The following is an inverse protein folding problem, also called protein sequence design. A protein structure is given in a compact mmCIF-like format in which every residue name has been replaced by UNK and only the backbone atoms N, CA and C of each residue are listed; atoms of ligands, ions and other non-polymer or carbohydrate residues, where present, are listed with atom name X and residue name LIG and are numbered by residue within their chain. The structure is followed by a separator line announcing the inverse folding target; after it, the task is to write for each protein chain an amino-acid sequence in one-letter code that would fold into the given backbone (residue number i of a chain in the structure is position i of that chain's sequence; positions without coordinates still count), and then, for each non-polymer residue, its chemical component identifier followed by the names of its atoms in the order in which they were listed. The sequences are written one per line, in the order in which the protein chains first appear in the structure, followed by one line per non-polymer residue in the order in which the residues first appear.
data_IF_410436847440
#
_entry.id   IF_410436847440
#
_cell.length_a   1.000
_cell.length_b   1.000
_cell.length_c   1.000
_cell.angle_alpha   90.00
_cell.angle_beta   90.00
_cell.angle_gamma   90.00
#
_symmetry.space_group_name_H-M   'P 1'
#
loop_
_entity.id
_entity.type
_entity.pdbx_description
1 polymer ?
#
# COMPACT_ATOMS: atom_id res chain seq x y z
N UNK A 1 3.94 -13.32 9.97
CA UNK A 1 3.28 -13.10 8.58
C UNK A 1 3.95 -11.79 8.22
N UNK A 2 4.80 -11.75 6.88
CA UNK A 2 5.36 -10.68 6.57
C UNK A 2 4.56 -10.12 5.49
N UNK A 3 5.37 -8.77 5.54
CA UNK A 3 4.58 -7.12 4.67
C UNK A 3 4.99 -7.30 3.43
N UNK A 4 4.17 -7.80 2.16
CA UNK A 4 4.80 -7.10 0.77
C UNK A 4 4.56 -5.52 0.59
N UNK A 5 5.46 -4.95 0.27
CA UNK A 5 5.15 -3.37 -0.22
C UNK A 5 5.31 -3.32 -1.30
N UNK A 6 4.60 -2.29 -2.12
CA UNK A 6 4.85 -2.12 -3.69
C UNK A 6 5.60 -0.75 -3.76
N UNK A 7 6.69 -0.95 -3.89
CA UNK A 7 7.17 0.61 -4.09
C UNK A 7 8.22 1.11 -5.41
N UNK A 8 7.71 0.13 -6.50
CA UNK A 8 8.69 0.17 -7.47
C UNK A 8 7.81 1.37 -8.66
N UNK A 9 7.28 1.26 -8.72
CA UNK A 9 6.21 2.22 -9.96
C UNK A 9 6.85 3.75 -10.18
N UNK A 10 6.15 4.23 -11.39
CA UNK A 10 7.09 5.74 -11.58
C UNK A 10 6.44 6.95 -11.10
N UNK A 11 5.04 7.22 -10.20
CA UNK A 11 4.65 7.69 -9.44
C UNK A 11 4.71 9.32 -10.48
N UNK A 12 3.67 8.97 -11.52
CA UNK A 12 4.24 9.90 -13.05
C UNK A 12 2.97 11.02 -12.30
N UNK A 13 1.64 10.58 -11.46
CA UNK A 13 0.74 11.44 -11.22
C UNK A 13 1.29 12.29 -9.80
N UNK A 14 2.23 12.25 -9.24
CA UNK A 14 2.76 13.36 -8.35
C UNK A 14 4.46 13.67 -8.68
N UNK A 15 4.71 13.87 -10.45
CA UNK A 15 5.35 14.29 -10.94
C UNK A 15 6.49 14.93 -10.42
N UNK A 16 6.16 16.43 -9.91
CA UNK A 16 7.12 16.94 -9.36
C UNK A 16 8.07 16.73 -8.32
N UNK A 17 7.33 15.69 -7.60
CA UNK A 17 8.17 15.06 -6.48
C UNK A 17 8.53 13.84 -6.94
N UNK A 18 8.27 13.15 -7.56
CA UNK A 18 8.46 11.77 -8.12
C UNK A 18 9.87 11.99 -9.38
N UNK A 19 10.13 12.89 -10.07
CA UNK A 19 11.44 12.92 -10.72
C UNK A 19 12.40 12.49 -10.04
N UNK A 20 12.96 12.78 -8.96
CA UNK A 20 13.99 12.36 -8.60
C UNK A 20 14.06 11.30 -7.40
N UNK A 21 12.97 11.62 -6.94
CA UNK A 21 13.34 10.05 -6.12
C UNK A 21 11.56 9.00 -6.13
N UNK A 22 11.41 7.85 -5.15
CA UNK A 22 10.84 6.93 -4.92
C UNK A 22 9.12 7.62 -4.24
N UNK A 23 7.79 7.57 -5.09
CA UNK A 23 7.21 7.95 -4.30
C UNK A 23 7.10 7.64 -2.55
N UNK A 24 7.33 6.50 -2.78
CA UNK A 24 7.33 6.16 -1.34
C UNK A 24 8.58 6.87 -0.51
N UNK A 25 9.32 7.64 -0.90
CA UNK A 25 9.92 8.86 0.00
C UNK A 25 9.83 9.96 -0.47
N UNK A 26 8.38 10.62 -0.41
CA UNK A 26 7.85 11.47 0.09
C UNK A 26 7.62 11.62 1.03
N UNK A 27 7.69 13.00 1.67
CA UNK A 27 7.43 13.14 3.37
C UNK A 27 6.23 13.40 3.61
N UNK A 28 6.24 12.77 4.94
CA UNK A 28 5.13 13.56 5.68
C UNK A 28 5.99 13.58 7.40
N UNK A 29 5.26 15.06 7.31
CA UNK A 29 7.03 15.86 8.26
C UNK A 29 8.35 15.81 8.31
N UNK A 30 9.23 14.77 8.75
CA UNK A 30 10.50 14.93 8.68
C UNK A 30 10.78 13.28 8.00
N UNK A 31 9.41 12.61 8.05
CA UNK A 31 9.91 10.82 7.42
C UNK A 31 9.13 10.88 6.38
N UNK A 32 9.82 9.91 5.51
CA UNK A 32 9.05 9.49 4.30
C UNK A 32 7.62 9.16 4.64
N UNK A 33 6.62 8.97 3.62
CA UNK A 33 5.58 8.12 3.70
C UNK A 33 5.53 6.50 4.35
N UNK A 34 6.85 5.68 3.35
CA UNK A 34 7.34 4.50 3.36
C UNK A 34 7.44 4.63 5.33
N UNK A 35 8.69 4.65 5.80
CA UNK A 35 8.27 5.17 7.10
C UNK A 35 7.19 4.65 8.02
N UNK A 36 6.20 5.53 7.90
CA UNK A 36 4.70 5.91 8.45
C UNK A 36 4.23 4.44 8.02
N UNK A 37 4.19 3.66 7.07
CA UNK A 37 3.47 2.10 6.85
C UNK A 37 4.03 0.87 7.72
N UNK A 38 5.70 1.58 7.38
CA UNK A 38 6.58 0.40 8.38
C UNK A 38 6.03 0.77 9.92
N UNK A 39 5.92 1.93 10.81
CA UNK A 39 5.64 2.07 11.78
C UNK A 39 3.88 1.75 12.10
N UNK A 40 3.49 1.71 11.06
CA UNK A 40 1.87 1.38 11.20
C UNK A 40 1.86 -0.10 11.29
N UNK A 41 2.46 -0.59 10.62
CA UNK A 41 2.45 -1.79 10.16
C UNK A 41 3.01 -2.88 11.53
N UNK A 42 4.21 -1.77 12.21
CA UNK A 42 4.86 -2.63 13.02
C UNK A 42 3.82 -2.75 14.80
N UNK A 43 3.50 -1.78 14.49
CA UNK A 43 2.57 -1.18 15.91
C UNK A 43 1.45 -2.89 16.47
N UNK A 44 1.14 -3.05 14.75
CA UNK A 44 0.06 -4.77 14.78
C UNK A 44 1.23 -5.65 15.03
N UNK A 45 2.30 -5.55 14.70
CA UNK A 45 3.62 -6.58 15.21
C UNK A 45 3.83 -7.15 14.34
N UNK A 46 3.47 -6.52 12.93
CA UNK A 46 4.49 -7.01 11.83
C UNK A 46 5.40 -6.04 11.40
N UNK A 47 6.65 -7.05 11.66
CA UNK A 47 8.05 -6.56 11.78
C UNK A 47 8.96 -6.79 10.51
N UNK A 48 8.39 -7.64 9.32
CA UNK A 48 9.41 -8.30 8.57
C UNK A 48 8.47 -7.54 7.08
N UNK A 49 9.09 -7.33 6.69
CA UNK A 49 9.01 -6.33 5.62
C UNK A 49 9.70 -6.78 4.19
N UNK A 50 9.35 -7.10 3.03
CA UNK A 50 9.39 -7.07 1.89
C UNK A 50 9.19 -6.20 0.76
N UNK A 51 9.79 -5.11 0.57
CA UNK A 51 9.96 -4.01 -0.16
C UNK A 51 10.05 -4.34 -1.97
N UNK A 52 9.44 -4.33 -2.54
CA UNK A 52 9.72 -4.64 -4.39
C UNK A 52 10.06 -2.83 -4.74
N UNK A 53 11.11 -3.29 -5.08
CA UNK A 53 11.95 -2.17 -5.98
C UNK A 53 11.68 -2.19 -6.99
N UNK A 54 11.81 -0.85 -7.88
CA UNK A 54 11.71 -0.73 -9.80
C UNK A 54 12.14 0.70 -9.78
N UNK A 55 11.35 1.54 -10.19
CA UNK A 55 11.91 3.36 -10.38
C UNK A 55 12.57 3.88 -8.80
N UNK A 56 13.53 4.37 -9.42
CA UNK A 56 14.23 5.36 -8.37
C UNK A 56 14.09 4.75 -7.15
N UNK A 57 14.82 3.23 -7.33
CA UNK A 57 14.99 1.99 -6.01
C UNK A 57 16.06 2.45 -5.42
N UNK A 58 17.20 3.82 -5.55
CA UNK A 58 18.81 3.82 -4.74
C UNK A 58 17.98 4.87 -3.84
N UNK A 59 16.84 5.36 -4.41
CA UNK A 59 16.37 6.34 -3.10
C UNK A 59 15.96 5.82 -1.70
N UNK A 60 15.52 4.46 -2.13
CA UNK A 60 14.64 3.40 -1.08
C UNK A 60 15.95 3.16 -0.42
N UNK A 61 17.02 2.25 -0.83
CA UNK A 61 18.34 1.61 -0.62
C UNK A 61 19.01 2.55 0.45
N UNK A 62 19.23 4.17 -0.14
CA UNK A 62 20.04 4.99 0.58
C UNK A 62 19.55 5.54 1.68
N UNK A 63 18.12 5.55 1.69
CA UNK A 63 17.66 6.13 2.96
C UNK A 63 17.34 5.13 3.95
N UNK A 64 17.65 3.88 4.25
CA UNK A 64 17.54 2.75 5.14
C UNK A 64 19.15 2.16 5.39
N UNK A 65 19.91 2.39 4.20
CA UNK A 65 21.48 2.46 4.44
C UNK A 65 22.18 3.29 5.25
N UNK A 66 21.57 4.73 4.74
CA UNK A 66 22.33 6.10 4.91
C UNK A 66 21.55 6.80 6.40
N UNK A 67 20.36 6.89 6.11
CA UNK A 67 19.36 7.50 7.44
C UNK A 67 18.95 6.79 8.40
N UNK A 68 18.37 5.24 8.37
CA UNK A 68 17.79 4.59 9.38
C UNK A 68 19.64 3.76 9.71
N UNK A 69 20.44 3.84 9.22
CA UNK A 69 22.12 3.35 9.44
C UNK A 69 21.78 1.87 9.18
N UNK A 70 21.42 1.04 8.38
CA UNK A 70 21.28 -0.08 8.40
C UNK A 70 22.44 -0.62 7.45
N UNK A 71 23.00 -2.11 8.34
CA UNK A 71 23.80 -2.59 7.24
C UNK A 71 23.79 -3.65 6.22
N UNK A 72 23.45 -3.53 4.86
CA UNK A 72 23.15 -4.28 4.04
C UNK A 72 23.98 -5.43 3.55
N UNK A 73 23.12 -6.97 3.46
CA UNK A 73 23.94 -7.85 3.40
C UNK A 73 22.96 -8.62 2.03
N UNK A 74 23.99 -8.82 0.98
CA UNK A 74 23.18 -9.83 -0.10
C UNK A 74 23.70 -8.52 -1.28
N UNK A 75 23.14 -8.43 -2.63
CA UNK A 75 23.51 -8.16 -3.69
C UNK A 75 22.42 -7.18 -4.26
N UNK A 76 22.90 -6.34 -5.31
CA UNK A 76 22.26 -5.69 -5.71
C UNK A 76 20.78 -5.61 -6.83
N UNK A 77 20.00 -7.29 -6.29
CA UNK A 77 18.79 -7.68 -6.88
C UNK A 77 17.98 -7.84 -5.37
N UNK A 78 19.06 -8.13 -4.55
CA UNK A 78 18.29 -8.28 -2.94
C UNK A 78 19.02 -7.79 -2.17
N UNK A 79 18.77 -6.95 -1.22
CA UNK A 79 19.17 -7.05 0.07
C UNK A 79 18.32 -6.88 1.17
N UNK A 80 18.91 -7.93 2.38
CA UNK A 80 18.61 -7.64 3.32
C UNK A 80 18.93 -6.66 4.49
N UNK A 81 18.44 -5.88 5.27
CA UNK A 81 19.03 -4.55 5.64
C UNK A 81 17.85 -5.08 6.95
N UNK A 82 19.27 -4.53 8.49
CA UNK A 82 18.31 -4.41 9.96
C UNK A 82 18.52 -3.31 10.09
N UNK A 83 17.70 -2.21 10.23
CA UNK A 83 17.77 -0.69 10.63
C UNK A 83 18.24 -0.55 11.78
N UNK A 84 19.75 -0.09 12.50
CA UNK A 84 19.92 0.37 13.74
C UNK A 84 18.88 1.77 14.45
N UNK A 85 18.63 1.63 13.79
CA UNK A 85 17.45 3.47 14.10
C UNK A 85 15.94 2.74 14.59
N UNK A 86 15.57 1.60 13.99
CA UNK A 86 14.33 0.88 14.08
C UNK A 86 14.48 -0.52 13.99
N UNK A 87 15.35 -1.07 15.22
CA UNK A 87 15.64 -2.43 15.60
C UNK A 87 14.94 -3.23 15.47
N UNK A 88 13.75 -3.23 15.19
CA UNK A 88 12.89 -4.05 15.49
C UNK A 88 12.17 -4.71 13.46
N UNK A 89 13.03 -4.02 13.24
CA UNK A 89 12.66 -4.12 12.11
C UNK A 89 13.15 -5.35 10.79
N UNK A 90 12.72 -6.15 10.09
CA UNK A 90 13.45 -7.05 9.14
C UNK A 90 13.16 -6.22 7.91
N UNK A 91 13.91 -5.86 6.60
CA UNK A 91 13.61 -5.09 5.76
C UNK A 91 14.27 -6.23 4.56
N UNK A 92 13.84 -6.94 3.33
CA UNK A 92 14.23 -7.42 2.43
C UNK A 92 13.58 -6.12 1.46
N UNK A 93 14.89 -6.35 0.29
CA UNK A 93 15.00 -4.86 -0.91
C UNK A 93 14.82 -5.65 -1.92
N UNK A 94 14.13 -5.92 -2.49
CA UNK A 94 13.87 -6.46 -3.58
C UNK A 94 13.53 -6.06 -4.94
N UNK A 95 14.86 -5.71 -6.13
CA UNK A 95 14.51 -5.45 -7.39
C UNK A 95 13.76 -6.30 -7.83
N UNK A 96 12.62 -5.52 -8.53
CA UNK A 96 11.62 -6.23 -9.48
C UNK A 96 11.49 -5.52 -10.73
N UNK A 97 12.47 -5.00 -11.11
CA UNK A 97 12.66 -4.51 -12.37
C UNK A 97 11.47 -3.13 -12.69
N UNK A 98 12.23 -2.26 -14.16
CA UNK A 98 11.81 -1.21 -14.45
C UNK A 98 10.03 -1.16 -14.95
N UNK A 99 10.02 -1.98 -16.14
CA UNK A 99 8.81 -1.91 -16.49
C UNK A 99 7.71 -3.24 -16.18
N UNK A 100 8.47 -3.96 -15.00
CA UNK A 100 7.14 -5.22 -14.14
C UNK A 100 5.79 -4.25 -13.68
N UNK A 101 4.73 -5.15 -14.30
CA UNK A 101 3.81 -4.65 -13.53
C UNK A 101 3.22 -4.81 -12.37
N UNK A 102 2.04 -4.52 -11.48
CA UNK A 102 2.22 -4.58 -10.05
C UNK A 102 1.64 -5.70 -9.60
N UNK A 103 1.12 -6.93 -10.34
CA UNK A 103 1.81 -8.40 -10.15
C UNK A 103 2.49 -9.34 -10.52
N UNK A 104 3.24 -8.29 -11.22
CA UNK A 104 4.68 -9.27 -11.81
C UNK A 104 5.17 -9.01 -10.70
N UNK A 105 5.49 -8.12 -9.91
CA UNK A 105 6.17 -7.46 -8.37
C UNK A 105 5.59 -8.13 -7.86
N UNK A 106 4.33 -8.08 -7.55
CA UNK A 106 3.74 -9.59 -6.40
C UNK A 106 4.49 -11.04 -6.72
N UNK A 107 4.31 -11.13 -8.07
CA UNK A 107 4.97 -12.82 -8.46
C UNK A 107 6.58 -12.88 -8.05
N UNK A 108 7.14 -11.66 -8.25
CA UNK A 108 8.01 -12.01 -7.86
C UNK A 108 8.89 -11.91 -6.70
N UNK A 109 7.95 -10.94 -5.58
CA UNK A 109 8.10 -11.38 -4.22
C UNK A 109 8.40 -13.34 -3.76
N UNK A 110 7.40 -13.76 -4.44
CA UNK A 110 7.24 -15.19 -4.15
C UNK A 110 8.08 -15.93 -3.18
N UNK A 111 9.55 -16.09 -3.69
CA UNK A 111 10.61 -16.51 -2.91
C UNK A 111 11.41 -16.37 -1.68
N UNK A 112 10.13 -15.08 -1.14
CA UNK A 112 11.05 -14.47 -0.01
C UNK A 112 9.63 -13.83 0.62
N UNK A 113 8.38 -14.58 0.59
CA UNK A 113 7.32 -14.77 1.74
C UNK A 113 7.28 -15.66 1.94
N UNK A 114 8.25 -17.24 2.00
CA UNK A 114 8.28 -18.27 2.71
C UNK A 114 6.80 -18.95 2.67
N UNK A 115 6.63 -19.06 1.07
CA UNK A 115 5.08 -19.65 1.36
C UNK A 115 4.24 -19.82 2.11
N UNK A 116 4.07 -18.79 2.94
CA UNK A 116 3.12 -18.54 3.84
C UNK A 116 2.00 -17.30 3.53
N UNK A 117 0.82 -17.22 3.86
CA UNK A 117 -0.17 -16.35 3.90
C UNK A 117 0.80 -14.87 4.28
N UNK A 118 0.28 -13.58 3.68
CA UNK A 118 1.24 -12.48 3.61
C UNK A 118 0.30 -11.43 3.28
N UNK A 119 0.75 -9.87 4.07
CA UNK A 119 -0.11 -8.27 3.85
C UNK A 119 0.38 -8.16 2.55
N UNK A 120 -0.10 -7.75 2.09
CA UNK A 120 0.45 -6.30 0.70
C UNK A 120 -0.68 -5.03 0.86
N UNK A 121 0.24 -4.19 0.42
CA UNK A 121 0.31 -2.58 0.59
C UNK A 121 0.81 -2.04 -0.88
N UNK A 122 0.17 -0.78 -1.08
CA UNK A 122 1.34 0.11 -1.58
C UNK A 122 1.67 1.11 -1.06
N UNK A 123 2.92 1.73 -1.48
CA UNK A 123 3.73 2.51 -0.56
C UNK A 123 3.27 3.90 -0.45
N UNK A 124 2.02 4.01 -0.61
CA UNK A 124 1.22 5.66 -1.24
C UNK A 124 0.04 5.62 -0.66
N UNK A 125 -0.71 4.90 0.20
CA UNK A 125 -1.72 4.82 0.89
C UNK A 125 -1.29 4.95 2.91
N UNK A 126 -2.15 5.74 3.33
CA UNK A 126 -2.27 5.69 4.48
C UNK A 126 -3.89 5.22 5.43
N UNK A 127 -4.46 4.59 6.69
CA UNK A 127 -5.39 4.40 7.12
C UNK A 127 -5.22 4.29 8.13
N UNK A 128 -6.35 3.91 9.14
CA UNK A 128 -6.44 3.57 10.55
C UNK A 128 -7.09 2.25 10.43
N UNK A 129 -6.74 1.03 9.97
CA UNK A 129 -7.44 0.23 9.28
C UNK A 129 -6.75 -1.10 10.95
N UNK A 130 -8.12 -1.09 11.60
CA UNK A 130 -7.00 -2.44 12.54
C UNK A 130 -6.69 -3.42 11.76
N UNK A 131 -5.62 -4.00 11.84
CA UNK A 131 -5.19 -4.91 10.88
C UNK A 131 -5.08 -6.60 11.08
N UNK A 132 -5.23 -6.23 12.65
CA UNK A 132 -5.42 -7.42 13.58
C UNK A 132 -6.76 -8.54 13.04
N UNK A 133 -7.89 -6.51 13.55
CA UNK A 133 -8.89 -7.55 12.67
C UNK A 133 -9.11 -7.30 11.11
N UNK A 134 -8.46 -7.36 10.41
CA UNK A 134 -8.27 -7.50 9.01
C UNK A 134 -7.26 -9.10 8.85
N UNK A 135 -6.86 -9.30 9.20
CA UNK A 135 -5.56 -10.66 9.90
C UNK A 135 -6.78 -11.55 10.25
N UNK A 136 -7.92 -11.21 11.15
CA UNK A 136 -8.74 -12.00 11.63
C UNK A 136 -9.79 -12.48 10.48
N UNK A 137 -10.64 -11.48 9.99
CA UNK A 137 -11.27 -11.83 8.98
C UNK A 137 -10.77 -12.49 8.03
N UNK A 138 -10.10 -12.61 7.19
CA UNK A 138 -9.20 -12.91 6.65
C UNK A 138 -8.94 -14.51 6.95
N UNK A 139 -8.53 -15.05 8.13
CA UNK A 139 -8.87 -16.04 8.28
C UNK A 139 -10.09 -16.99 8.76
N UNK A 140 -10.92 -16.16 9.14
CA UNK A 140 -12.13 -16.86 9.07
C UNK A 140 -13.51 -17.22 8.49
N UNK A 141 -12.88 -16.72 6.59
CA UNK A 141 -13.57 -17.14 5.36
C UNK A 141 -12.30 -18.29 4.92
N UNK A 142 -11.29 -18.50 4.95
CA UNK A 142 -10.15 -19.02 4.45
C UNK A 142 -10.30 -19.23 3.00
N UNK A 143 -10.37 -17.85 1.76
CA UNK A 143 -10.36 -17.73 0.87
C UNK A 143 -8.69 -16.85 0.54
N UNK A 144 -9.05 -17.25 -0.56
CA UNK A 144 -7.02 -16.93 -1.33
C UNK A 144 -6.78 -15.04 -1.04
N UNK A 145 -8.09 -14.62 -1.02
CA UNK A 145 -7.35 -12.97 -0.80
C UNK A 145 -8.36 -12.33 -0.03
N UNK A 146 -8.20 -11.34 0.67
CA UNK A 146 -8.82 -10.34 1.34
C UNK A 146 -8.33 -8.70 1.11
N UNK A 147 -9.39 -8.03 0.38
CA UNK A 147 -9.23 -6.36 0.28
C UNK A 147 -9.83 -5.93 1.12
N UNK A 148 -9.19 -4.57 1.84
CA UNK A 148 -9.92 -3.79 2.20
C UNK A 148 -10.34 -2.99 1.19
N UNK A 149 -11.82 -2.54 1.82
CA UNK A 149 -12.82 -1.99 1.08
C UNK A 149 -12.67 -0.73 2.06
N UNK A 150 -12.88 1.00 1.15
CA UNK A 150 -13.08 2.21 1.80
C UNK A 150 -13.82 2.91 0.64
N UNK A 151 -14.53 3.92 1.29
CA UNK A 151 -15.35 4.96 0.56
C UNK A 151 -14.16 6.16 -0.11
N UNK A 152 -14.33 6.28 -1.45
CA UNK A 152 -13.19 7.28 -2.03
C UNK A 152 -13.76 8.69 -1.29
N UNK A 153 -12.62 9.47 -1.14
CA UNK A 153 -12.24 10.77 -0.46
C UNK A 153 -13.57 11.48 -1.39
N UNK A 154 -14.22 12.36 -1.17
CA UNK A 154 -14.79 13.19 -1.54
C UNK A 154 -14.25 14.09 -2.63
N UNK A 155 -14.13 14.27 -3.51
CA UNK A 155 -13.59 15.25 -5.03
C UNK A 155 -14.19 16.28 -5.29
N UNK A 156 -15.49 16.04 -5.49
CA UNK A 156 -16.38 17.10 -6.65
C UNK A 156 -17.69 16.67 -5.72
N UNK A 157 -18.65 18.00 -6.02
CA UNK A 157 -20.26 18.40 -5.78
C UNK A 157 -20.65 16.98 -6.10
N UNK A 158 -21.82 16.97 -5.94
CA UNK A 158 -22.96 15.92 -6.69
C UNK A 158 -24.46 16.34 -6.42
N UNK A 159 -24.50 16.10 -8.21
CA UNK A 159 -25.88 16.57 -8.35
C UNK A 159 -27.00 15.07 -8.20
N UNK A 160 -28.13 15.41 -7.79
CA UNK A 160 -29.14 14.55 -8.16
C UNK A 160 -30.17 15.81 -9.23
N UNK A 161 -30.60 14.80 -10.19
CA UNK A 161 -30.84 15.57 -11.49
C UNK A 161 -32.67 14.73 -11.06
N UNK A 162 -33.42 15.81 -11.83
CA UNK A 162 -34.77 15.10 -12.72
C UNK A 162 -34.84 15.84 -13.94
N UNK A 163 -34.08 15.22 -15.20
CA UNK A 163 -34.22 15.39 -16.43
C UNK A 163 -33.16 16.12 -16.25
N UNK A 164 -33.28 17.95 -16.80
CA UNK A 164 -32.04 18.66 -16.93
C UNK A 164 -32.13 19.67 -15.68
N UNK A 165 -33.21 19.40 -14.95
CA UNK A 165 -33.19 20.06 -13.53
C UNK A 165 -32.42 19.64 -12.36
N UNK A 166 -31.57 20.22 -11.94
CA UNK A 166 -30.96 20.10 -10.64
C UNK A 166 -31.77 19.71 -9.39
N UNK A 167 -31.84 19.32 -8.51
CA UNK A 167 -32.94 19.27 -7.40
C UNK A 167 -32.18 18.93 -5.84
N UNK A 168 -30.30 18.70 -6.17
CA UNK A 168 -30.02 18.85 -5.05
C UNK A 168 -28.33 18.91 -5.75
N UNK A 169 -27.94 19.65 -4.97
CA UNK A 169 -26.31 19.69 -4.62
C UNK A 169 -25.46 19.69 -3.63
N UNK A 170 -24.86 18.75 -3.09
CA UNK A 170 -24.14 18.38 -2.10
C UNK A 170 -22.45 18.48 -1.97
N UNK A 171 -22.17 19.25 -1.88
CA UNK A 171 -20.66 19.60 -1.82
C UNK A 171 -19.57 18.46 -1.25
N UNK A 172 -18.92 17.90 -1.66
CA UNK A 172 -17.92 16.82 -1.30
C UNK A 172 -18.40 16.08 0.14
N UNK A 173 -19.32 15.11 -0.39
CA UNK A 173 -20.30 14.21 0.22
C UNK A 173 -19.89 12.63 0.31
N UNK A 174 -19.27 11.76 1.39
CA UNK A 174 -18.82 10.51 0.96
C UNK A 174 -20.31 9.91 0.19
N UNK A 175 -20.03 9.20 -0.88
CA UNK A 175 -21.70 8.29 -1.35
C UNK A 175 -20.51 6.92 -0.32
N UNK A 176 -21.50 6.75 0.89
CA UNK A 176 -21.64 5.11 1.33
C UNK A 176 -21.96 4.16 0.86
N UNK A 177 -22.50 4.10 -0.54
CA UNK A 177 -22.56 3.31 -1.76
C UNK A 177 -21.50 2.86 -2.45
N UNK A 178 -20.94 3.85 -2.84
CA UNK A 178 -19.67 3.61 -3.58
C UNK A 178 -18.12 3.08 -2.52
N UNK A 179 -17.77 1.54 -3.07
CA UNK A 179 -16.74 1.25 -2.41
C UNK A 179 -15.39 1.22 -3.28
N UNK A 180 -14.38 1.49 -2.80
CA UNK A 180 -13.32 1.08 -3.70
C UNK A 180 -12.23 0.26 -2.82
N UNK A 181 -11.32 0.32 -3.85
CA UNK A 181 -9.85 -0.77 -2.95
C UNK A 181 -8.81 -0.29 -2.35
N UNK A 182 -8.92 0.12 -1.53
CA UNK A 182 -7.94 0.86 0.19
C UNK A 182 -6.75 -0.08 -0.12
N UNK A 183 -5.93 -0.51 -1.02
CA UNK A 183 -4.61 -1.11 -1.19
C UNK A 183 -3.91 -1.85 0.20
N UNK A 184 -5.21 -2.19 0.98
CA UNK A 184 -4.64 -3.44 2.32
C UNK A 184 -4.99 -4.28 2.02
N UNK A 185 -4.10 -5.42 2.19
CA UNK A 185 -4.75 -6.63 1.38
C UNK A 185 -3.90 -8.18 2.73
N UNK A 186 -4.73 -9.02 2.53
CA UNK A 186 -4.08 -10.26 3.15
C UNK A 186 -4.38 -11.60 2.13
N UNK A 187 -3.44 -12.30 1.59
CA UNK A 187 -3.15 -12.82 0.55
C UNK A 187 -2.72 -14.44 1.05
N UNK A 188 -3.28 -15.03 0.36
CA UNK A 188 -2.70 -16.51 0.70
C UNK A 188 -2.13 -16.97 -0.91
N UNK A 189 -0.38 -17.74 -0.56
CA UNK A 189 0.28 -17.93 -1.50
C UNK A 189 -0.68 -18.44 -3.08
N UNK A 190 -1.52 -19.41 -2.68
CA UNK A 190 -2.49 -19.56 -3.50
C UNK A 190 -2.49 -18.47 -4.53
N UNK A 191 -1.91 -17.49 -4.26
CA UNK A 191 -2.59 -16.18 -5.54
C UNK A 191 -1.87 -15.91 -6.57
N UNK A 192 -0.50 -16.65 -6.11
CA UNK A 192 0.65 -16.57 -7.13
C UNK A 192 0.02 -17.70 -8.52
N UNK A 193 -1.24 -18.26 -8.47
CA UNK A 193 -1.69 -18.99 -9.35
C UNK A 193 -2.35 -18.14 -10.40
N UNK A 194 -2.60 -17.06 -10.61
CA UNK A 194 -3.49 -16.31 -10.92
C UNK A 194 -2.81 -15.02 -11.15
N UNK A 195 -1.43 -15.13 -11.64
CA UNK A 195 -0.31 -13.83 -12.00
C UNK A 195 0.27 -14.78 -12.78
N UNK A 196 0.13 -14.54 -14.18
CA UNK A 196 0.84 -15.08 -15.67
C UNK A 196 2.16 -14.74 -15.33
N UNK A 197 2.78 -13.59 -15.01
CA UNK A 197 3.85 -12.83 -15.09
C UNK A 197 4.11 -11.40 -14.76
N UNK A 198 5.20 -11.12 -15.40
CA UNK A 198 5.93 -9.44 -15.19
C UNK A 198 4.82 -8.17 -15.81
N UNK A 199 4.20 -9.12 -16.73
CA UNK A 199 3.56 -7.33 -17.50
C UNK A 199 1.68 -8.03 -16.53
N UNK A 200 1.47 -9.15 -15.92
CA UNK A 200 0.03 -8.94 -14.99
C UNK A 200 -0.03 -7.58 -14.57
N UNK A 201 -0.74 -7.24 -14.47
CA UNK A 201 -1.52 -5.95 -13.72
C UNK A 201 -2.65 -6.83 -12.86
N UNK A 202 -1.85 -6.58 -11.38
CA UNK A 202 -3.13 -7.45 -10.37
C UNK A 202 -4.30 -6.71 -10.04
N UNK A 203 -4.40 -5.62 -10.12
CA UNK A 203 -5.90 -4.74 -10.30
C UNK A 203 -6.85 -5.21 -11.57
N UNK A 204 -6.21 -4.75 -12.90
CA UNK A 204 -6.73 -5.50 -13.81
C UNK A 204 -6.74 -6.92 -14.52
N UNK A 205 -6.23 -7.76 -13.96
CA UNK A 205 -6.03 -9.18 -14.07
C UNK A 205 -6.07 -10.37 -13.20
N UNK A 206 -5.35 -10.02 -12.37
CA UNK A 206 -5.56 -11.13 -11.02
C UNK A 206 -6.90 -10.76 -10.08
N UNK A 207 -7.58 -9.69 -9.74
CA UNK A 207 -8.61 -9.68 -8.86
C UNK A 207 -9.50 -9.62 -9.54
N UNK A 208 -9.99 -9.55 -11.15
CA UNK A 208 -11.04 -9.89 -11.56
C UNK A 208 -11.01 -11.65 -11.50
N UNK A 209 -10.07 -12.33 -12.32
CA UNK A 209 -10.16 -13.83 -12.22
C UNK A 209 -10.54 -14.50 -10.55
N UNK A 210 -10.19 -14.02 -9.71
CA UNK A 210 -10.00 -14.07 -8.22
C UNK A 210 -11.80 -13.76 -7.80
N UNK A 211 -12.14 -12.86 -8.39
CA UNK A 211 -13.59 -12.48 -8.30
C UNK A 211 -14.55 -13.60 -9.16
N UNK A 212 -13.99 -14.29 -10.13
CA UNK A 212 -14.54 -15.43 -11.16
C UNK A 212 -14.66 -16.09 -10.87
N UNK A 213 -13.69 -16.77 -9.99
CA UNK A 213 -13.30 -18.26 -9.53
C UNK A 213 -13.74 -18.22 -8.61
N UNK A 214 -15.05 -18.58 -8.39
CA UNK A 214 -16.20 -19.11 -7.17
C UNK A 214 -15.89 -17.87 -5.89
N UNK A 215 -15.37 -16.91 -5.71
CA UNK A 215 -15.54 -15.74 -4.88
C UNK A 215 -13.75 -16.02 -4.07
N UNK A 216 -13.22 -16.12 -4.35
CA UNK A 216 -11.77 -16.20 -3.32
C UNK A 216 -11.72 -14.91 -3.14
N UNK A 217 -11.96 -14.23 -3.66
CA UNK A 217 -11.57 -12.49 -3.02
C UNK A 217 -12.85 -12.11 -2.17
N UNK A 218 -12.10 -11.55 -0.63
CA UNK A 218 -13.51 -11.15 0.07
C UNK A 218 -13.20 -9.56 0.08
N UNK A 219 -13.93 -9.09 0.73
CA UNK A 219 -14.10 -7.32 1.10
C UNK A 219 -14.19 -7.12 2.95
N UNK A 220 -13.35 -7.03 3.44
CA UNK A 220 -13.10 -6.19 4.46
C UNK A 220 -13.64 -4.57 4.27
N UNK A 221 -15.09 -3.93 4.88
CA UNK A 221 -15.17 -2.84 4.77
C UNK A 221 -14.73 -1.94 5.72
N UNK A 222 -13.69 -0.89 5.70
CA UNK A 222 -13.73 -0.08 6.24
C UNK A 222 -14.36 0.75 6.07
N UNK A 223 -14.45 1.83 7.33
CA UNK A 223 -15.27 3.01 7.18
C UNK A 223 -14.38 4.39 7.84
N UNK A 224 -13.51 3.92 8.52
CA UNK A 224 -12.56 5.08 9.27
C UNK A 224 -11.66 5.75 8.28
N UNK A 225 -10.95 6.45 8.62
CA UNK A 225 -9.50 6.75 7.75
C UNK A 225 -9.06 6.39 6.87
N UNK A 226 -8.71 6.60 5.78
CA UNK A 226 -7.88 6.17 4.49
C UNK A 226 -7.96 7.19 3.54
N UNK A 227 -6.30 7.81 3.46
CA UNK A 227 -6.09 8.68 1.93
C UNK A 227 -4.97 8.28 1.06
N UNK A 228 -4.76 8.19 -0.11
CA UNK A 228 -3.60 7.78 -0.68
C UNK A 228 -3.14 9.16 -1.32
N UNK A 229 -1.51 9.24 -1.30
CA UNK A 229 -0.99 10.21 -2.01
C UNK A 229 -0.82 10.62 -3.20
N UNK A 230 -1.56 10.99 -4.37
CA UNK A 230 -1.01 10.33 -5.65
C UNK A 230 -1.21 12.07 -6.20
N UNK A 231 -1.68 13.45 -5.16
CA UNK A 231 -1.18 14.51 -5.97
C UNK A 231 -0.48 15.36 -4.46
N UNK A 232 -0.18 16.31 -5.24
CA UNK A 232 0.68 17.50 -4.18
C UNK A 232 -0.48 17.76 -3.28
N UNK A 233 -1.33 17.87 -3.62
CA UNK A 233 -2.70 18.54 -2.69
C UNK A 233 -2.94 17.30 -1.14
N UNK A 234 -2.72 15.78 -2.05
CA UNK A 234 -3.31 15.26 -0.83
C UNK A 234 -2.04 14.87 0.03
N UNK A 235 -0.64 15.63 -0.27
CA UNK A 235 0.62 14.89 0.07
C UNK A 235 0.86 16.18 1.21
N UNK A 236 0.37 17.40 0.66
CA UNK A 236 -0.27 18.72 1.49
C UNK A 236 -1.28 18.44 3.03
N UNK A 237 -2.02 17.83 2.50
CA UNK A 237 -3.54 17.54 3.64
C UNK A 237 -2.90 16.36 4.28
N UNK A 238 -2.55 15.42 4.34
CA UNK A 238 -1.85 14.30 5.41
C UNK A 238 -0.33 15.19 6.17
N UNK A 239 0.14 16.27 5.50
CA UNK A 239 1.41 16.86 6.52
C UNK A 239 0.50 17.77 7.48
N UNK A 240 -0.70 18.15 6.79
CA UNK A 240 -1.45 18.96 7.91
C UNK A 240 -2.20 18.44 9.12
N UNK A 241 -2.90 16.91 8.82
CA UNK A 241 -2.49 16.37 10.15
C UNK A 241 -1.92 15.85 10.92
N UNK A 242 -0.37 15.74 10.29
CA UNK A 242 0.67 15.29 10.98
C UNK A 242 1.01 16.35 11.81
N UNK A 243 1.06 17.24 10.97
CA UNK A 243 1.70 18.63 12.08
C UNK A 243 0.66 19.58 13.05
N UNK A 244 -0.81 18.73 12.97
CA UNK A 244 -1.63 19.01 13.84
C UNK A 244 -1.46 18.03 14.89
N UNK A 245 -1.31 17.53 15.08
CA UNK A 245 -1.02 15.78 16.22
C UNK A 245 -2.15 15.02 15.69
N UNK A 246 -2.88 15.06 14.70
CA UNK A 246 -4.55 14.41 14.71
C UNK A 246 -4.45 13.51 13.48
N UNK A 247 -3.03 12.54 13.00
CA UNK A 247 -3.08 12.10 12.13
C UNK A 247 -4.00 10.78 12.53
N UNK A 248 -4.63 10.46 12.02
CA UNK A 248 -5.39 8.65 12.57
C UNK A 248 -4.61 7.95 11.94
N UNK A 249 -3.70 7.71 11.60
CA UNK A 249 -2.50 6.57 11.12
C UNK A 249 -1.87 6.51 11.86
N UNK A 250 -1.38 7.55 13.13
CA UNK A 250 -0.65 7.45 13.91
C UNK A 250 -0.64 6.77 15.44
N UNK A 251 -1.35 5.49 14.74
CA UNK A 251 -1.33 4.47 16.13
C UNK A 251 0.09 4.17 17.42
N UNK A 252 0.98 4.05 16.79
CA UNK A 252 2.41 4.13 17.65
C UNK A 252 2.12 5.61 18.51
N UNK A 253 3.08 5.08 19.44
CA UNK A 253 3.75 6.61 20.68
C UNK A 253 5.11 6.84 19.94
#
# INVERSE_FOLDING_TARGET
MKVAILAGGQGTRLAEETRVKSKAMVLIGDQPILWHLLKYYEHFGFRHFVIALGHHADTIRAYFVERLRATPIGNGAHLLVQPRLEPNWTVELVDTGLDTETGGRIKRLAPYLDGAPFMLTWCDGLADIDLGKLRAFHQAHGRLATLTAVHPPPRFGRLSLERDQVTAFREKVIDEHEWINGAFFVLEPGVFEYIDGDRSSFERATLPRLVADGGELRAYRHTGFWQCMDTLKEAEDLNKLWRAGTAPWKVWQ
#
